data_IF_000389621694
#
_entry.id   IF_000389621694
#
_cell.length_a   1.000
_cell.length_b   1.000
_cell.length_c   1.000
_cell.angle_alpha   90.00
_cell.angle_beta   90.00
_cell.angle_gamma   90.00
#
_symmetry.space_group_name_H-M   'P 1'
#
loop_
_entity.id
_entity.type
_entity.pdbx_description
1 polymer ?
#
# COMPACT_ATOMS: atom_id res chain seq x y z
N UNK A 1 -25.61 17.37 24.12
CA UNK A 1 -26.71 16.19 23.65
C UNK A 1 -26.13 15.05 23.24
N UNK A 2 -24.59 15.05 23.02
CA UNK A 2 -24.08 13.54 22.98
C UNK A 2 -22.98 12.92 23.91
N UNK A 3 -22.86 13.75 24.98
CA UNK A 3 -22.11 13.48 26.23
C UNK A 3 -20.80 13.69 26.01
N UNK A 4 -19.77 12.82 27.14
CA UNK A 4 -18.69 12.56 27.12
C UNK A 4 -18.02 11.08 27.48
N UNK A 5 -17.00 10.94 26.58
CA UNK A 5 -16.30 11.49 25.84
C UNK A 5 -16.99 11.51 24.36
N UNK A 6 -15.86 12.52 23.69
CA UNK A 6 -16.53 12.65 22.76
C UNK A 6 -15.63 13.47 21.40
N UNK A 7 -15.59 12.44 20.37
CA UNK A 7 -14.39 12.98 19.02
C UNK A 7 -15.90 13.81 17.80
N UNK A 8 -15.26 14.64 17.83
CA UNK A 8 -15.25 15.74 16.60
C UNK A 8 -14.98 15.52 15.28
N UNK A 9 -15.55 15.49 14.10
CA UNK A 9 -14.76 15.51 12.74
C UNK A 9 -15.68 16.45 12.18
N UNK A 10 -14.65 17.51 11.42
CA UNK A 10 -15.01 18.21 10.18
C UNK A 10 -15.24 17.59 9.15
N UNK A 11 -16.07 18.06 8.62
CA UNK A 11 -16.46 17.02 7.29
C UNK A 11 -15.98 18.02 6.19
N UNK A 12 -16.17 18.98 6.08
CA UNK A 12 -15.64 20.23 4.85
C UNK A 12 -14.04 20.24 5.29
N UNK A 13 -13.28 20.07 6.25
CA UNK A 13 -12.09 20.03 6.29
C UNK A 13 -11.34 19.05 5.66
N UNK A 14 -12.08 17.64 6.07
CA UNK A 14 -11.92 16.38 5.29
C UNK A 14 -12.00 16.13 3.67
N UNK A 15 -13.03 16.78 3.55
CA UNK A 15 -13.59 16.88 1.90
C UNK A 15 -12.24 17.92 1.53
N UNK A 16 -11.87 19.30 1.78
CA UNK A 16 -11.03 20.01 1.56
C UNK A 16 -9.59 19.44 1.37
N UNK A 17 -9.08 18.19 2.53
CA UNK A 17 -8.26 17.63 2.35
C UNK A 17 -7.55 17.08 0.96
N UNK A 18 -9.04 15.82 1.35
CA UNK A 18 -8.73 14.60 0.15
C UNK A 18 -9.07 15.70 -1.47
N UNK A 19 -9.75 16.71 -1.42
CA UNK A 19 -9.75 17.51 -2.70
C UNK A 19 -8.34 18.29 -3.56
N UNK A 20 -7.33 17.97 -1.98
CA UNK A 20 -6.45 19.14 -1.86
C UNK A 20 -5.05 17.80 -2.95
N UNK A 21 -5.23 16.98 -2.03
CA UNK A 21 -3.97 15.80 -2.51
C UNK A 21 -4.55 14.99 -4.03
N UNK A 22 -5.95 14.92 -4.16
CA UNK A 22 -6.44 14.44 -5.29
C UNK A 22 -6.05 15.58 -6.49
N UNK A 23 -5.99 16.86 -6.65
CA UNK A 23 -5.86 18.01 -7.64
C UNK A 23 -4.19 17.86 -7.53
N UNK A 24 -3.51 17.96 -6.22
CA UNK A 24 -1.97 17.84 -6.40
C UNK A 24 -1.51 16.88 -7.00
N UNK A 25 -2.61 15.64 -6.57
CA UNK A 25 -1.67 14.35 -7.74
C UNK A 25 -2.02 14.49 -8.95
N UNK A 26 -3.13 14.89 -9.08
CA UNK A 26 -3.90 14.73 -10.67
C UNK A 26 -2.92 16.12 -12.10
N UNK A 27 -1.92 16.89 -11.39
CA UNK A 27 -1.60 17.64 -12.21
C UNK A 27 -0.40 16.81 -13.02
N UNK A 28 0.20 16.32 -12.73
CA UNK A 28 1.28 15.21 -13.40
C UNK A 28 0.48 14.29 -14.65
N UNK A 29 -0.13 13.26 -14.12
CA UNK A 29 -1.05 12.40 -14.96
C UNK A 29 -2.28 12.28 -14.82
N UNK A 30 -2.63 11.28 -15.77
CA UNK A 30 -4.43 11.00 -15.64
C UNK A 30 -4.46 9.72 -14.75
N UNK A 31 -3.66 9.54 -14.44
CA UNK A 31 -3.39 7.73 -13.79
C UNK A 31 -2.78 7.65 -12.19
N UNK A 32 -2.32 8.70 -12.29
CA UNK A 32 -2.32 8.74 -10.40
C UNK A 32 -3.39 8.44 -9.58
N UNK A 33 -2.89 8.29 -8.89
CA UNK A 33 -4.01 7.46 -7.58
C UNK A 33 -3.45 7.78 -6.58
N UNK A 34 -4.82 7.98 -5.22
CA UNK A 34 -4.31 8.86 -3.98
C UNK A 34 -5.04 7.83 -3.21
N UNK A 35 -4.60 7.18 -2.31
CA UNK A 35 -5.07 6.05 -1.03
C UNK A 35 -5.29 6.68 0.39
N UNK A 36 -6.36 6.41 1.16
CA UNK A 36 -6.41 6.95 1.98
C UNK A 36 -6.58 5.64 3.15
N UNK A 37 -5.42 5.88 3.96
CA UNK A 37 -4.99 4.81 4.49
C UNK A 37 -6.06 4.72 5.97
N UNK A 38 -6.49 3.78 5.97
CA UNK A 38 -7.86 3.09 6.78
C UNK A 38 -7.50 3.40 8.31
N UNK A 39 -5.96 2.86 8.83
CA UNK A 39 -5.61 2.64 9.34
C UNK A 39 -5.63 4.27 10.72
N UNK A 40 -5.51 5.12 10.08
CA UNK A 40 -5.76 6.27 10.94
C UNK A 40 -6.88 6.64 11.41
N UNK A 41 -8.36 6.38 11.20
CA UNK A 41 -9.75 6.64 11.34
C UNK A 41 -10.66 5.51 10.25
N UNK A 42 -11.45 4.51 10.62
CA UNK A 42 -12.13 4.41 9.56
C UNK A 42 -13.62 3.86 10.08
N UNK A 43 -14.84 3.92 9.82
CA UNK A 43 -15.86 3.62 9.75
C UNK A 43 -16.49 4.19 8.66
N UNK A 44 -17.78 3.07 8.58
CA UNK A 44 -18.62 3.43 6.84
C UNK A 44 -18.86 4.94 6.32
N UNK A 45 -19.18 5.85 7.23
CA UNK A 45 -19.33 7.35 7.12
C UNK A 45 -17.62 7.66 6.76
N UNK A 46 -16.72 7.32 6.98
CA UNK A 46 -15.81 7.58 6.48
C UNK A 46 -15.03 7.26 5.07
N UNK A 47 -15.35 5.87 4.93
CA UNK A 47 -15.24 4.84 3.69
C UNK A 47 -16.22 5.38 2.51
N UNK A 48 -17.50 5.88 3.01
CA UNK A 48 -18.42 6.61 1.95
C UNK A 48 -17.97 8.25 1.56
N UNK A 49 -17.26 9.12 1.96
CA UNK A 49 -16.86 10.50 2.22
C UNK A 49 -15.70 10.09 1.37
N UNK A 50 -14.59 8.85 1.44
CA UNK A 50 -13.23 9.03 1.01
C UNK A 50 -13.56 8.40 -0.37
N UNK A 51 -15.06 7.31 -1.01
CA UNK A 51 -15.34 7.15 -2.10
C UNK A 51 -15.92 7.88 -2.79
N UNK A 52 -16.53 9.06 -2.39
CA UNK A 52 -17.30 10.35 -3.19
C UNK A 52 -16.20 11.47 -3.33
N UNK A 53 -14.95 10.61 -2.72
CA UNK A 53 -13.83 12.21 -3.15
C UNK A 53 -13.19 11.84 -3.96
N UNK A 54 -13.52 10.05 -4.65
CA UNK A 54 -12.80 9.42 -5.34
C UNK A 54 -11.14 9.06 -5.33
N UNK A 55 -11.19 8.90 -4.01
CA UNK A 55 -10.24 8.23 -3.44
C UNK A 55 -10.29 6.63 -3.39
N UNK A 56 -8.78 5.87 -3.51
CA UNK A 56 -8.85 4.96 -3.32
C UNK A 56 -8.65 4.58 -1.55
N UNK A 57 -8.12 3.15 -1.46
CA UNK A 57 -8.14 2.86 0.31
C UNK A 57 -7.74 1.92 0.40
N UNK A 58 -7.06 2.38 1.33
CA UNK A 58 -5.79 1.21 2.54
C UNK A 58 -6.42 0.61 3.76
N UNK A 59 -6.21 -0.34 3.53
CA UNK A 59 -6.88 -1.49 4.97
C UNK A 59 -5.47 -2.67 5.26
N UNK A 60 -5.26 -2.14 6.68
CA UNK A 60 -4.43 -3.20 7.40
C UNK A 60 -4.80 -4.49 8.01
N UNK A 61 -6.53 -4.90 8.10
CA UNK A 61 -6.39 -5.77 8.56
C UNK A 61 -8.44 -6.62 8.09
N UNK A 62 -8.61 -7.62 8.44
CA UNK A 62 -9.94 -7.67 7.89
C UNK A 62 -10.94 -7.14 8.67
N UNK A 63 -10.91 -6.40 9.79
CA UNK A 63 -11.63 -5.86 10.02
C UNK A 63 -12.18 -4.58 9.88
N UNK A 64 -10.96 -4.05 9.02
CA UNK A 64 -10.71 -2.41 8.23
C UNK A 64 -11.76 -3.06 6.54
N UNK A 65 -10.88 -4.58 6.20
CA UNK A 65 -11.59 -4.79 4.99
C UNK A 65 -13.28 -4.68 5.21
N UNK A 66 -13.59 -5.63 6.04
CA UNK A 66 -14.98 -5.86 6.30
C UNK A 66 -15.93 -4.41 6.49
N UNK A 67 -15.27 -3.37 7.10
CA UNK A 67 -16.12 -2.00 7.46
C UNK A 67 -16.42 -1.52 5.66
N UNK A 68 -14.92 -1.42 5.33
CA UNK A 68 -14.89 -0.99 3.77
C UNK A 68 -15.67 -2.00 2.58
N UNK A 69 -16.19 -3.33 3.05
CA UNK A 69 -17.28 -4.13 2.09
C UNK A 69 -19.21 -3.55 2.79
N UNK A 70 -18.74 -3.20 4.53
CA UNK A 70 -20.45 -3.11 5.03
C UNK A 70 -20.68 -1.67 4.60
N UNK A 71 -19.89 -0.91 4.00
CA UNK A 71 -19.54 0.65 3.71
C UNK A 71 -20.06 0.85 2.32
N UNK A 72 -20.24 -0.64 1.39
CA UNK A 72 -20.56 -0.39 -0.25
C UNK A 72 -19.49 0.02 -0.71
N UNK A 73 -18.26 0.16 -0.62
CA UNK A 73 -16.90 0.54 -0.98
C UNK A 73 -16.71 0.10 -2.37
N UNK A 74 -16.38 -0.09 -3.20
CA UNK A 74 -15.94 -0.34 -4.50
C UNK A 74 -14.29 -1.00 -3.96
N UNK A 75 -14.73 -2.59 -3.93
CA UNK A 75 -13.25 -3.62 -3.50
C UNK A 75 -12.09 -3.40 -4.59
N UNK A 76 -12.47 -3.27 -5.54
CA UNK A 76 -11.31 -3.23 -6.17
C UNK A 76 -10.43 -1.83 -6.27
N UNK A 77 -10.81 -0.89 -5.44
CA UNK A 77 -10.07 0.33 -5.46
C UNK A 77 -9.45 0.02 -3.65
N UNK A 78 -9.25 -0.65 -3.14
CA UNK A 78 -8.70 -1.23 -2.14
C UNK A 78 -7.50 -1.97 -2.37
N UNK A 79 -6.55 -1.28 -1.46
CA UNK A 79 -5.29 -2.04 -1.38
C UNK A 79 -4.72 -2.64 0.08
N UNK A 80 -4.87 -3.84 0.14
CA UNK A 80 -4.62 -4.19 1.45
C UNK A 80 -3.18 -4.99 1.89
N UNK A 81 -3.25 -4.06 2.81
CA UNK A 81 -1.74 -4.20 3.71
C UNK A 81 -1.55 -5.29 4.43
N UNK A 82 -0.40 -5.11 5.27
CA UNK A 82 -0.56 -6.05 6.75
C UNK A 82 0.94 -6.68 6.49
N UNK A 83 1.93 -7.29 7.62
CA UNK A 83 2.54 -7.93 7.67
C UNK A 83 2.31 -9.21 7.54
N UNK A 84 1.11 -9.68 8.81
CA UNK A 84 0.85 -11.10 9.11
C UNK A 84 -0.94 -10.92 8.76
N UNK A 85 -1.10 -11.41 7.85
CA UNK A 85 -1.94 -11.02 6.99
C UNK A 85 -2.92 -12.54 7.23
N UNK A 86 -3.64 -13.39 8.20
CA UNK A 86 -4.25 -14.58 8.73
C UNK A 86 -4.78 -15.27 7.28
N UNK A 87 -4.78 -16.34 7.17
CA UNK A 87 -5.49 -17.19 6.09
C UNK A 87 -6.78 -16.95 5.81
N UNK A 88 -7.56 -16.26 7.18
CA UNK A 88 -9.18 -15.73 6.77
C UNK A 88 -9.10 -14.48 6.45
N UNK A 89 -8.04 -13.39 6.41
CA UNK A 89 -8.18 -12.34 5.91
C UNK A 89 -8.01 -12.73 4.56
N UNK A 90 -6.76 -13.13 3.99
CA UNK A 90 -6.17 -13.43 2.89
C UNK A 90 -7.62 -14.39 2.09
N UNK A 91 -8.34 -15.06 3.02
CA UNK A 91 -9.29 -15.72 1.57
C UNK A 91 -10.93 -14.75 1.47
N UNK A 92 -10.85 -13.91 2.57
CA UNK A 92 -11.65 -13.17 2.65
C UNK A 92 -11.84 -11.76 1.84
N UNK A 93 -10.48 -11.39 1.63
CA UNK A 93 -9.91 -10.73 0.62
C UNK A 93 -9.96 -10.76 -0.99
N UNK A 94 -9.49 -12.28 -0.84
CA UNK A 94 -9.83 -13.03 -2.36
C UNK A 94 -10.93 -13.07 -2.93
N UNK A 95 -11.79 -13.28 -1.94
CA UNK A 95 -13.43 -13.96 -1.84
C UNK A 95 -14.38 -12.72 -2.81
N UNK A 96 -13.59 -11.14 -1.46
CA UNK A 96 -14.70 -10.22 -1.92
C UNK A 96 -14.01 -9.64 -3.23
N UNK A 97 -12.57 -9.56 -3.70
CA UNK A 97 -12.33 -8.91 -5.10
C UNK A 97 -11.39 -7.87 -4.47
N UNK A 98 -10.87 -7.96 -3.50
CA UNK A 98 -10.07 -6.65 -3.42
C UNK A 98 -8.88 -6.35 -4.39
N UNK A 99 -8.85 -5.07 -4.60
CA UNK A 99 -8.05 -4.46 -5.81
C UNK A 99 -6.92 -4.90 -6.02
N UNK A 100 -5.87 -4.96 -5.10
CA UNK A 100 -4.56 -5.23 -4.69
C UNK A 100 -4.31 -5.63 -3.31
N UNK A 101 -3.57 -7.04 -3.15
CA UNK A 101 -2.88 -7.24 -2.09
C UNK A 101 -1.61 -6.62 -2.26
N UNK A 102 -1.05 -5.86 -1.07
CA UNK A 102 0.61 -5.68 -0.72
C UNK A 102 1.11 -6.54 -0.40
N UNK A 103 2.23 -7.45 -0.96
CA UNK A 103 2.66 -9.00 -0.21
C UNK A 103 3.82 -8.39 0.80
N UNK A 104 3.75 -8.87 1.72
CA UNK A 104 4.85 -8.40 2.53
C UNK A 104 5.82 -10.11 2.51
N UNK A 105 5.47 -10.85 2.86
CA UNK A 105 6.96 -12.35 2.35
C UNK A 105 5.98 -13.15 1.46
N UNK A 106 7.21 -13.94 1.16
CA UNK A 106 7.09 -15.00 0.48
C UNK A 106 5.39 -16.80 0.89
N UNK A 107 5.79 -16.63 2.37
CA UNK A 107 4.60 -17.57 2.87
C UNK A 107 3.49 -17.05 2.39
N UNK A 108 2.86 -15.35 2.92
CA UNK A 108 1.73 -14.53 2.14
C UNK A 108 1.64 -15.22 0.90
N UNK A 109 2.48 -14.97 -0.07
CA UNK A 109 2.53 -14.93 -1.34
C UNK A 109 2.06 -16.85 -1.67
N UNK A 110 2.34 -16.99 -1.42
CA UNK A 110 2.19 -18.65 -1.54
C UNK A 110 0.99 -18.83 -1.01
N UNK A 111 0.32 -18.91 0.29
CA UNK A 111 -1.10 -18.61 0.47
C UNK A 111 -2.16 -17.75 -0.36
N UNK A 112 -1.63 -16.68 -0.90
CA UNK A 112 -2.71 -15.97 -1.89
C UNK A 112 -2.76 -16.56 -3.01
N UNK A 113 -1.65 -17.21 -3.93
CA UNK A 113 -1.65 -17.68 -4.85
C UNK A 113 -2.84 -18.79 -4.72
N UNK A 114 -2.26 -19.87 -3.71
CA UNK A 114 -3.33 -20.91 -3.51
C UNK A 114 -5.01 -20.30 -3.31
N UNK A 115 -5.17 -19.26 -2.67
CA UNK A 115 -6.63 -18.65 -2.23
C UNK A 115 -7.20 -18.10 -3.35
N UNK A 116 -6.20 -17.79 -4.46
CA UNK A 116 -6.34 -17.30 -5.85
C UNK A 116 -7.46 -18.31 -6.70
N UNK A 117 -6.19 -19.42 -6.31
CA UNK A 117 -6.56 -20.57 -7.61
C UNK A 117 -7.73 -20.97 -6.86
N UNK A 118 -8.13 -21.16 -5.71
CA UNK A 118 -9.61 -21.88 -4.86
C UNK A 118 -10.12 -21.12 -5.47
N UNK A 119 -10.49 -20.15 -5.73
CA UNK A 119 -11.81 -18.72 -5.77
C UNK A 119 -11.67 -18.61 -7.48
N UNK A 120 -10.76 -19.38 -8.33
CA UNK A 120 -10.99 -19.20 -9.97
C UNK A 120 -10.65 -17.73 -10.09
N UNK A 121 -9.43 -16.86 -9.39
CA UNK A 121 -9.35 -15.46 -9.75
C UNK A 121 -7.91 -15.44 -10.60
N UNK A 122 -7.77 -13.93 -10.70
CA UNK A 122 -6.24 -13.78 -11.02
C UNK A 122 -6.13 -12.42 -10.00
N UNK A 123 -5.50 -12.79 -8.82
CA UNK A 123 -5.04 -11.26 -7.79
C UNK A 123 -3.93 -10.14 -8.51
N UNK A 124 -4.26 -9.55 -8.28
CA UNK A 124 -3.24 -8.70 -8.38
C UNK A 124 -2.84 -8.66 -7.50
N UNK A 125 -1.28 -8.20 -7.13
CA UNK A 125 -0.22 -8.02 -5.79
C UNK A 125 0.58 -6.71 -6.58
N UNK A 126 1.37 -6.28 -5.14
CA UNK A 126 2.07 -5.62 -5.23
C UNK A 126 3.19 -6.16 -4.07
N UNK A 127 4.52 -6.07 -4.35
CA UNK A 127 5.83 -6.55 -3.53
C UNK A 127 5.82 -5.42 -2.54
N UNK A 128 6.32 -5.54 -1.34
CA UNK A 128 6.47 -4.69 -0.23
C UNK A 128 7.86 -4.52 0.05
N UNK A 129 8.53 -3.46 -0.51
CA UNK A 129 10.18 -3.29 -0.02
C UNK A 129 10.28 -2.20 0.64
N UNK A 130 11.49 -2.76 1.70
CA UNK A 130 12.12 -1.44 2.27
C UNK A 130 13.27 -1.16 1.63
N UNK A 131 13.39 0.45 0.61
CA UNK A 131 14.49 0.69 0.62
C UNK A 131 15.58 1.23 1.17
N UNK A 132 16.02 0.92 2.19
CA UNK A 132 16.80 1.49 3.11
C UNK A 132 17.52 2.62 3.54
N UNK A 133 16.13 3.81 2.91
CA UNK A 133 16.53 5.33 3.36
C UNK A 133 16.05 5.20 4.78
N UNK A 134 16.44 6.26 5.65
CA UNK A 134 16.10 6.52 7.38
C UNK A 134 16.11 7.96 6.80
N UNK A 135 14.41 8.66 6.98
CA UNK A 135 13.65 9.38 7.32
C UNK A 135 14.28 10.85 7.76
N UNK A 136 15.21 10.78 8.88
CA UNK A 136 15.76 11.76 9.82
C UNK A 136 17.27 11.91 9.68
N UNK A 137 18.03 11.12 8.24
CA UNK A 137 19.38 11.45 8.33
C UNK A 137 20.08 12.27 6.64
N UNK A 138 20.88 12.41 6.77
CA UNK A 138 21.03 12.80 5.24
C UNK A 138 22.37 12.19 4.83
N UNK A 139 22.59 11.00 5.70
CA UNK A 139 23.63 9.75 5.29
C UNK A 139 23.03 8.45 5.03
N UNK A 140 23.23 7.88 3.29
CA UNK A 140 22.91 6.90 2.66
C UNK A 140 23.74 6.11 3.87
N UNK A 141 23.08 5.06 4.69
CA UNK A 141 23.50 4.34 5.47
C UNK A 141 23.26 2.45 4.98
N UNK A 142 24.72 2.54 4.08
CA UNK A 142 25.33 1.56 2.87
C UNK A 142 24.91 -0.22 4.11
N UNK A 143 24.62 0.05 5.07
CA UNK A 143 24.19 -1.11 5.87
C UNK A 143 22.68 -0.43 7.11
N UNK A 144 21.77 -0.03 6.12
CA UNK A 144 20.59 0.20 6.42
C UNK A 144 19.67 -0.70 7.54
N UNK A 145 19.30 -0.36 8.35
CA UNK A 145 18.36 -1.15 9.79
C UNK A 145 18.17 -2.47 9.18
N UNK A 146 18.43 -3.53 9.11
CA UNK A 146 17.65 -4.67 8.27
C UNK A 146 16.06 -5.18 9.18
N UNK A 147 16.28 -4.86 10.24
CA UNK A 147 15.53 -4.43 11.46
C UNK A 147 13.89 -4.19 11.06
N UNK A 148 13.26 -4.47 9.68
CA UNK A 148 12.13 -3.74 9.73
C UNK A 148 11.29 -4.91 9.30
N UNK A 149 9.88 -4.78 10.63
CA UNK A 149 9.43 -6.10 10.11
C UNK A 149 8.40 -5.94 9.00
N UNK A 150 8.51 -5.10 8.01
CA UNK A 150 7.80 -5.32 7.01
C UNK A 150 8.50 -5.17 6.14
N UNK A 151 7.61 -6.19 4.43
CA UNK A 151 8.32 -6.25 3.32
C UNK A 151 9.80 -6.78 3.37
N UNK A 152 9.85 -6.74 2.25
CA UNK A 152 11.34 -7.70 1.91
C UNK A 152 12.47 -6.65 1.41
N UNK A 153 13.64 -7.28 2.34
CA UNK A 153 14.82 -6.39 2.88
C UNK A 153 15.94 -6.24 1.23
N UNK A 154 16.56 -5.15 1.03
CA UNK A 154 17.11 -4.51 -0.26
C UNK A 154 18.32 -5.49 -0.10
N UNK A 155 18.52 -6.50 0.79
CA UNK A 155 19.71 -7.03 0.82
C UNK A 155 19.70 -8.11 -0.29
N UNK A 156 20.94 -8.88 -1.05
CA UNK A 156 21.21 -10.40 -1.68
C UNK A 156 20.19 -9.93 -2.74
N UNK A 157 19.94 -11.85 -2.76
CA UNK A 157 19.01 -11.59 -4.00
C UNK A 157 17.60 -11.65 -3.88
N UNK A 158 17.06 -12.03 -2.32
CA UNK A 158 15.95 -12.19 -1.48
C UNK A 158 14.52 -10.56 -2.66
N UNK A 159 14.89 -9.99 -2.84
CA UNK A 159 14.02 -9.61 -3.71
C UNK A 159 13.49 -9.74 -5.08
N UNK A 160 14.87 -10.25 -5.41
CA UNK A 160 14.53 -10.75 -6.99
C UNK A 160 13.99 -12.16 -7.00
N UNK A 161 14.11 -12.95 -5.76
CA UNK A 161 13.24 -14.17 -5.69
C UNK A 161 12.13 -14.44 -5.46
N UNK A 162 11.70 -13.40 -4.43
CA UNK A 162 10.02 -12.90 -4.51
C UNK A 162 9.60 -12.24 -6.08
N UNK A 163 10.01 -11.77 -6.43
CA UNK A 163 9.64 -11.19 -8.19
C UNK A 163 9.62 -12.45 -9.08
N UNK A 164 10.60 -13.48 -9.01
CA UNK A 164 10.48 -14.34 -9.87
C UNK A 164 9.41 -15.40 -9.40
N UNK A 165 9.24 -15.55 -8.07
CA UNK A 165 8.35 -16.13 -7.83
C UNK A 165 6.94 -15.74 -7.76
N UNK A 166 6.54 -14.31 -8.09
CA UNK A 166 5.28 -14.05 -8.17
C UNK A 166 5.01 -14.55 -9.33
N UNK A 167 6.23 -13.72 -10.72
CA UNK A 167 5.77 -14.11 -11.97
C UNK A 167 5.40 -15.56 -12.47
N UNK A 168 6.30 -16.64 -11.55
CA UNK A 168 5.87 -18.47 -11.48
C UNK A 168 4.25 -18.29 -10.89
N UNK A 169 4.09 -17.68 -10.08
CA UNK A 169 2.35 -18.00 -9.76
C UNK A 169 1.29 -17.61 -10.38
N UNK A 170 0.65 -18.80 -11.25
CA UNK A 170 -0.20 -18.76 -12.20
C UNK A 170 -1.54 -17.71 -12.02
N UNK A 171 -2.30 -17.49 -10.38
CA UNK A 171 -3.33 -16.94 -9.72
C UNK A 171 -2.89 -15.37 -9.59
N UNK A 172 -1.39 -15.40 -9.37
CA UNK A 172 -1.21 -13.87 -9.07
C UNK A 172 -0.74 -12.93 -10.56
N UNK A 173 -0.57 -11.90 -10.10
CA UNK A 173 -0.41 -10.44 -11.21
C UNK A 173 0.47 -9.65 -10.89
N UNK A 174 1.10 -9.28 -10.62
CA UNK A 174 2.80 -9.09 -10.35
C UNK A 174 2.57 -7.57 -11.09
N UNK A 175 2.01 -6.44 -10.48
CA UNK A 175 1.64 -5.05 -11.19
C UNK A 175 2.51 -3.75 -10.36
N UNK A 176 2.85 -4.39 -9.19
CA UNK A 176 3.63 -2.69 -8.51
C UNK A 176 4.29 -3.41 -7.75
N UNK A 177 5.41 -1.89 -7.22
CA UNK A 177 6.04 -2.00 -6.05
C UNK A 177 5.17 -1.46 -5.25
N UNK A 178 5.71 -1.41 -3.90
CA UNK A 178 5.33 -0.54 -2.75
C UNK A 178 6.52 0.05 -1.80
N UNK A 179 7.09 0.57 -0.97
CA UNK A 179 7.28 1.10 -0.12
C UNK A 179 7.04 1.98 0.86
N UNK A 180 7.45 2.19 2.07
CA UNK A 180 6.90 2.75 3.19
C UNK A 180 7.82 3.34 4.31
N UNK A 181 8.58 4.65 3.67
CA UNK A 181 9.94 4.71 4.40
C UNK A 181 10.17 5.69 5.97
N UNK A 182 8.91 6.08 6.16
CA UNK A 182 8.24 5.93 7.85
C UNK A 182 7.13 7.03 7.92
N UNK A 183 6.97 7.78 8.98
CA UNK A 183 5.78 8.62 9.46
C UNK A 183 6.80 9.79 10.27
N UNK A 184 5.40 11.02 9.85
CA UNK A 184 5.97 12.24 10.35
C UNK A 184 7.39 12.78 9.62
N UNK A 185 7.50 12.97 8.48
CA UNK A 185 8.28 13.37 7.41
C UNK A 185 8.56 14.42 6.35
N UNK A 186 8.84 15.79 7.47
CA UNK A 186 8.75 17.15 7.13
C UNK A 186 9.77 17.48 5.50
N UNK A 187 10.74 16.56 5.41
CA UNK A 187 11.64 16.47 4.41
C UNK A 187 11.41 16.01 2.89
N UNK A 188 11.68 16.95 1.98
CA UNK A 188 10.73 16.42 0.75
C UNK A 188 12.30 15.22 0.03
N UNK A 189 13.85 15.26 0.38
CA UNK A 189 14.48 14.42 -0.06
C UNK A 189 14.65 13.00 0.42
N UNK A 190 13.91 12.64 1.63
CA UNK A 190 13.73 10.84 1.68
C UNK A 190 12.69 10.55 0.40
N UNK A 191 11.94 10.96 0.11
CA UNK A 191 10.52 10.63 -0.73
C UNK A 191 11.64 10.42 -2.11
N UNK A 192 12.32 11.84 -2.09
CA UNK A 192 13.04 11.83 -4.08
C UNK A 192 14.00 10.62 -3.66
N UNK A 193 15.00 10.31 -2.74
CA UNK A 193 15.84 9.09 -2.61
C UNK A 193 15.13 8.12 -2.86
N UNK A 194 13.60 8.13 -2.22
CA UNK A 194 12.94 6.55 -2.32
C UNK A 194 12.83 6.35 -3.65
N UNK A 195 12.12 7.13 -4.55
CA UNK A 195 11.87 7.14 -5.95
C UNK A 195 13.29 6.75 -6.71
N UNK A 196 14.16 7.32 -6.55
CA UNK A 196 14.72 7.22 -7.11
C UNK A 196 15.49 5.19 -7.18
N UNK A 197 15.48 4.94 -5.96
CA UNK A 197 15.82 3.33 -5.29
C UNK A 197 15.12 2.37 -5.86
N UNK A 198 13.13 2.77 -6.09
CA UNK A 198 12.38 2.01 -6.44
C UNK A 198 12.67 1.81 -7.76
N UNK A 199 12.68 3.28 -8.65
CA UNK A 199 12.96 2.93 -10.16
C UNK A 199 14.57 2.18 -10.61
N UNK A 200 15.45 2.12 -9.53
CA UNK A 200 16.34 1.24 -9.42
C UNK A 200 15.97 -0.34 -9.43
N UNK A 201 15.10 -0.70 -9.01
CA UNK A 201 14.65 -1.93 -8.56
C UNK A 201 13.46 -2.40 -9.70
N UNK A 202 12.60 -1.34 -10.46
CA UNK A 202 11.80 -1.89 -11.55
C UNK A 202 12.59 -1.46 -12.92
N UNK A 203 13.87 -0.99 -13.34
CA UNK A 203 14.62 -1.61 -13.90
C UNK A 203 15.30 -3.14 -13.86
N UNK A 204 15.56 -2.98 -12.22
CA UNK A 204 16.61 -4.09 -12.40
C UNK A 204 15.91 -5.54 -12.81
N UNK A 205 14.41 -5.27 -12.36
CA UNK A 205 13.48 -6.58 -12.56
C UNK A 205 13.48 -6.66 -14.12
N UNK A 206 12.99 -5.20 -15.06
CA UNK A 206 12.67 -5.58 -16.33
C UNK A 206 13.75 -6.09 -17.07
N UNK A 207 15.51 -5.76 -16.51
CA UNK A 207 16.58 -6.27 -17.31
C UNK A 207 16.21 -7.90 -16.65
N UNK A 208 16.28 -8.28 -15.59
CA UNK A 208 17.09 -9.36 -15.39
C UNK A 208 15.38 -10.83 -16.01
N UNK A 209 14.43 -10.21 -15.72
CA UNK A 209 13.16 -10.64 -16.18
C UNK A 209 12.24 -10.73 -17.21
N UNK A 210 12.18 -9.08 -18.03
CA UNK A 210 11.72 -8.93 -18.84
C UNK A 210 10.31 -8.24 -18.37
N UNK A 211 10.01 -8.86 -16.96
CA UNK A 211 8.71 -8.26 -16.79
C UNK A 211 8.58 -6.45 -16.43
N UNK A 212 7.62 -6.14 -16.63
CA UNK A 212 7.30 -4.68 -16.72
C UNK A 212 6.42 -4.87 -15.37
N UNK A 213 6.83 -3.98 -14.42
CA UNK A 213 6.36 -3.28 -13.43
C UNK A 213 5.66 -1.92 -13.18
N UNK A 214 4.03 -1.73 -14.05
CA UNK A 214 3.56 -0.55 -14.09
C UNK A 214 3.48 0.32 -13.45
N UNK A 215 3.43 -0.28 -12.12
CA UNK A 215 2.72 0.79 -11.25
C UNK A 215 3.46 1.06 -9.81
N UNK A 216 3.68 1.79 -9.51
CA UNK A 216 5.06 2.20 -8.00
C UNK A 216 3.69 3.07 -7.28
N UNK A 217 3.78 2.58 -5.39
CA UNK A 217 3.57 3.01 -4.48
C UNK A 217 4.70 3.34 -3.32
N UNK A 218 4.80 4.94 -2.99
CA UNK A 218 5.64 5.18 -2.06
C UNK A 218 5.00 5.43 -0.57
N UNK A 219 3.83 5.04 -0.47
CA UNK A 219 3.35 5.07 0.56
C UNK A 219 2.74 6.25 1.26
N UNK A 220 2.86 6.62 2.49
CA UNK A 220 2.41 8.12 2.49
C UNK A 220 3.25 8.65 4.21
N UNK A 221 3.26 9.13 5.12
CA UNK A 221 3.70 9.32 6.03
C UNK A 221 4.17 11.04 6.32
N UNK A 222 3.56 11.49 5.47
CA UNK A 222 3.97 13.02 5.23
C UNK A 222 3.86 13.71 6.74
N UNK A 223 4.52 14.75 7.57
CA UNK A 223 4.52 15.24 8.90
C UNK A 223 3.35 16.26 8.47
N UNK A 224 2.26 16.06 9.61
CA UNK A 224 1.91 17.17 10.28
C UNK A 224 2.05 17.58 10.99
N UNK A 225 1.25 19.05 11.55
CA UNK A 225 1.41 19.90 12.79
C UNK A 225 0.56 19.47 13.27
N UNK A 226 0.49 19.26 15.03
CA UNK A 226 -0.63 18.66 15.53
C UNK A 226 -1.14 20.08 16.53
N UNK A 227 -0.26 21.27 16.47
CA UNK A 227 -0.32 22.22 17.08
C UNK A 227 -0.25 23.81 16.34
#
# INVERSE_FOLDING_TARGET
RFGSPLDVMDESLLIDTCKKYYRDFKCLENNNRVAYAGKAFLTKAMCKLIYEQGLYLDVVSGGELYTAYKAEFPLDKVYFHGNNKSISEVELGVKLGVGVFVVDNLDEMKRLNEMAKKYNKKQNIYLRLTPGIEAHTHEYIKTGQIDSKFGFAPVGETIMDAVKLAIDCENLNLRGLHCHIGSQIFEIQPYEDAVEVMLGFIKKIKDETGHIIPELDLGGGFGIHYT
#
